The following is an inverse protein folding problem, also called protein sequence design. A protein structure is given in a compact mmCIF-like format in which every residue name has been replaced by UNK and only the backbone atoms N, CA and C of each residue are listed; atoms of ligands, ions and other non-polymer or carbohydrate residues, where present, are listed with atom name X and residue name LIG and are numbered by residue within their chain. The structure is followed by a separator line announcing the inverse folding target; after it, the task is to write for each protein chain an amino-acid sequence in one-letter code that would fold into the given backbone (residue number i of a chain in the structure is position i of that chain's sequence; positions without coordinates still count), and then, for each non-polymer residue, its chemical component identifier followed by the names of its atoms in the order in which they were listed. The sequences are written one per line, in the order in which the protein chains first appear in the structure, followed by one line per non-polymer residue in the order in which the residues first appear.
data_IF_301369211507
#
_entry.id   IF_301369211507
#
_cell.length_a   1.000
_cell.length_b   1.000
_cell.length_c   1.000
_cell.angle_alpha   90.00
_cell.angle_beta   90.00
_cell.angle_gamma   90.00
#
_symmetry.space_group_name_H-M   'P 1'
#
loop_
_entity.id
_entity.type
_entity.pdbx_description
1 polymer ?
#
# COMPACT_ATOMS: atom_id res chain seq x y z
N UNK A 1 -19.53 -4.75 -10.60
CA UNK A 1 -20.66 -5.11 -11.81
C UNK A 1 -20.39 -4.34 -12.97
N UNK A 2 -20.29 -4.84 -13.90
CA UNK A 2 -19.91 -4.13 -15.17
C UNK A 2 -21.26 -4.90 -16.41
N UNK A 3 -20.59 -4.64 -17.87
CA UNK A 3 -21.89 -5.16 -18.94
C UNK A 3 -22.65 -3.89 -19.29
N UNK A 4 -23.13 -3.99 -20.70
CA UNK A 4 -24.67 -3.22 -20.74
C UNK A 4 -25.43 -3.77 -20.47
N UNK A 5 -25.89 -4.80 -19.57
CA UNK A 5 -26.96 -4.74 -19.15
C UNK A 5 -26.87 -5.08 -17.32
N UNK A 6 -25.37 -4.79 -16.65
CA UNK A 6 -24.63 -4.69 -15.65
C UNK A 6 -25.20 -6.12 -14.83
N UNK A 7 -25.03 -7.42 -15.97
CA UNK A 7 -25.33 -8.48 -15.79
C UNK A 7 -23.84 -9.16 -15.72
N UNK A 8 -23.10 -8.87 -15.29
CA UNK A 8 -21.94 -9.34 -15.09
C UNK A 8 -21.01 -8.86 -13.46
N UNK A 9 -20.46 -10.05 -13.04
CA UNK A 9 -19.46 -9.40 -11.70
C UNK A 9 -18.35 -10.06 -11.92
N UNK A 10 -17.54 -9.91 -10.47
CA UNK A 10 -16.11 -10.60 -10.43
C UNK A 10 -16.02 -10.23 -9.02
N UNK A 11 -15.49 -12.22 -8.63
CA UNK A 11 -15.47 -12.45 -7.69
C UNK A 11 -14.35 -13.20 -7.31
N UNK A 12 -13.76 -13.60 -6.30
CA UNK A 12 -12.33 -13.92 -5.82
C UNK A 12 -12.57 -15.45 -5.49
N UNK A 13 -12.05 -16.10 -6.14
CA UNK A 13 -12.57 -17.64 -5.89
C UNK A 13 -11.01 -18.15 -5.43
N UNK A 14 -10.68 -18.37 -4.10
CA UNK A 14 -9.09 -18.79 -4.14
C UNK A 14 -8.42 -17.77 -4.16
N UNK A 15 -7.53 -18.18 -4.83
CA UNK A 15 -6.09 -16.56 -5.28
C UNK A 15 -6.69 -16.49 -6.40
N UNK A 16 -7.23 -16.58 -7.53
CA UNK A 16 -7.57 -15.50 -8.27
C UNK A 16 -9.00 -15.12 -8.82
N UNK A 17 -8.91 -14.08 -9.88
CA UNK A 17 -10.38 -13.36 -10.00
C UNK A 17 -10.98 -14.33 -11.06
N UNK A 18 -12.60 -14.23 -10.83
CA UNK A 18 -13.05 -15.29 -11.51
C UNK A 18 -14.84 -13.78 -12.15
N UNK A 19 -14.77 -13.83 -13.72
CA UNK A 19 -16.00 -13.06 -13.98
C UNK A 19 -16.97 -14.09 -13.94
N UNK A 20 -18.45 -13.35 -12.99
CA UNK A 20 -19.67 -14.73 -13.44
C UNK A 20 -20.84 -13.45 -13.61
N UNK A 21 -21.53 -14.48 -14.40
CA UNK A 21 -22.73 -13.53 -14.85
C UNK A 21 -23.77 -14.03 -13.29
N UNK A 22 -24.35 -12.28 -12.77
CA UNK A 22 -25.50 -12.42 -11.52
C UNK A 22 -26.59 -12.99 -11.85
N UNK A 23 -27.37 -13.82 -11.28
CA UNK A 23 -28.44 -14.49 -11.35
C UNK A 23 -28.39 -15.95 -11.92
N UNK A 24 -27.23 -16.35 -12.00
CA UNK A 24 -26.76 -17.80 -13.12
C UNK A 24 -26.00 -18.02 -11.73
N UNK A 25 -26.03 -20.01 -11.60
CA UNK A 25 -26.14 -20.48 -11.18
C UNK A 25 -25.90 -20.12 -9.44
N UNK A 26 -27.02 -19.41 -8.87
CA UNK A 26 -27.14 -19.13 -7.53
C UNK A 26 -26.25 -17.78 -7.11
N UNK A 27 -25.71 -17.06 -8.22
CA UNK A 27 -24.79 -16.14 -7.75
C UNK A 27 -25.13 -15.07 -7.72
N UNK A 28 -25.20 -14.64 -6.27
CA UNK A 28 -26.29 -13.32 -5.84
C UNK A 28 -25.07 -11.40 -5.81
N UNK A 29 -25.55 -10.48 -5.77
CA UNK A 29 -24.72 -8.99 -6.00
C UNK A 29 -23.80 -9.12 -4.60
N UNK A 30 -24.86 -10.03 -3.19
CA UNK A 30 -23.22 -10.52 -1.95
C UNK A 30 -22.41 -11.30 -2.76
N UNK A 31 -22.34 -11.97 -3.27
CA UNK A 31 -21.06 -12.90 -3.60
C UNK A 31 -20.28 -12.39 -4.43
N UNK A 32 -20.29 -11.41 -5.06
CA UNK A 32 -19.69 -10.51 -5.41
C UNK A 32 -18.25 -10.02 -4.59
N UNK A 33 -17.10 -9.72 -5.31
CA UNK A 33 -15.85 -9.14 -4.94
C UNK A 33 -16.42 -7.79 -3.86
N UNK A 34 -16.09 -7.05 -3.08
CA UNK A 34 -16.53 -5.81 -2.32
C UNK A 34 -14.50 -5.53 -2.55
N UNK A 35 -14.27 -4.53 -2.94
CA UNK A 35 -13.16 -3.66 -3.60
C UNK A 35 -13.01 -2.58 -2.06
N UNK A 36 -11.81 -2.79 -1.30
CA UNK A 36 -11.63 -2.28 -0.44
C UNK A 36 -10.13 -1.54 -0.86
N UNK A 37 -10.22 0.14 -0.76
CA UNK A 37 -8.77 0.27 -1.25
C UNK A 37 -7.51 0.26 -0.30
N UNK A 38 -8.33 0.35 1.22
CA UNK A 38 -7.22 0.84 2.46
C UNK A 38 -6.86 -0.75 3.05
N UNK A 39 -7.34 -1.82 2.09
CA UNK A 39 -7.00 -3.45 2.84
C UNK A 39 -5.49 -3.19 3.04
N UNK A 40 -4.60 -3.76 3.91
CA UNK A 40 -3.26 -3.88 4.18
C UNK A 40 -2.83 -4.81 3.52
N UNK A 41 -3.49 -6.04 3.36
CA UNK A 41 -3.34 -7.00 2.52
C UNK A 41 -3.12 -6.81 0.78
N UNK A 42 -2.03 -6.61 -0.12
CA UNK A 42 -2.49 -5.94 -1.50
C UNK A 42 -2.49 -7.35 -2.55
N UNK A 43 -3.19 -8.06 -2.31
CA UNK A 43 -3.01 -8.96 -3.23
C UNK A 43 -4.29 -8.81 -4.38
N UNK A 44 -5.03 -8.59 -3.71
CA UNK A 44 -6.11 -8.26 -4.21
C UNK A 44 -6.31 -7.11 -5.27
N UNK A 45 -5.44 -6.03 -4.39
CA UNK A 45 -5.30 -4.80 -5.48
C UNK A 45 -4.14 -4.82 -6.53
N UNK A 46 -3.70 -5.59 -6.33
CA UNK A 46 -2.75 -6.24 -7.79
C UNK A 46 -3.43 -6.90 -8.63
N UNK A 47 -4.11 -8.19 -8.45
CA UNK A 47 -5.07 -8.73 -8.89
C UNK A 47 -5.93 -7.86 -9.83
N UNK A 48 -6.67 -6.79 -8.98
CA UNK A 48 -7.42 -5.72 -9.98
C UNK A 48 -6.70 -4.60 -10.30
N UNK A 49 -5.39 -4.82 -10.46
CA UNK A 49 -4.75 -3.75 -11.43
C UNK A 49 -3.86 -4.59 -12.85
N UNK A 50 -4.47 -5.45 -12.40
CA UNK A 50 -3.62 -6.66 -13.32
C UNK A 50 -4.93 -7.03 -14.51
N UNK A 51 -6.30 -6.42 -14.55
CA UNK A 51 -7.14 -6.94 -15.05
C UNK A 51 -7.19 -6.26 -17.02
N UNK A 52 -7.36 -6.85 -17.33
CA UNK A 52 -7.03 -6.34 -19.12
C UNK A 52 -8.20 -7.00 -19.87
N UNK A 53 -8.77 -5.94 -21.20
CA UNK A 53 -9.54 -6.96 -21.58
C UNK A 53 -8.85 -7.70 -22.69
N UNK A 54 -9.37 -8.19 -23.49
CA UNK A 54 -10.98 -9.44 -23.11
C UNK A 54 -12.05 -9.11 -22.05
N UNK A 55 -11.02 -10.30 -21.40
CA UNK A 55 -11.50 -11.43 -20.33
C UNK A 55 -12.00 -10.33 -19.21
N UNK A 56 -11.08 -9.03 -18.60
CA UNK A 56 -11.61 -7.95 -17.51
C UNK A 56 -12.39 -6.48 -18.09
N UNK A 57 -12.96 -6.97 -17.23
CA UNK A 57 -12.95 -4.85 -17.45
C UNK A 57 -11.62 -4.31 -17.36
N UNK A 58 -11.88 -2.71 -17.62
CA UNK A 58 -10.59 -2.05 -17.32
C UNK A 58 -11.02 -1.67 -15.78
N UNK A 59 -10.40 -1.71 -14.95
CA UNK A 59 -10.38 -1.32 -13.77
C UNK A 59 -10.11 0.61 -13.44
N UNK A 60 -11.18 1.11 -13.46
CA UNK A 60 -11.56 2.68 -12.99
C UNK A 60 -10.96 3.22 -11.70
N UNK A 61 -10.68 3.94 -10.97
CA UNK A 61 -10.66 4.74 -9.51
C UNK A 61 -9.19 4.49 -8.88
N UNK A 62 -9.62 4.92 -7.71
CA UNK A 62 -8.07 4.16 -6.69
C UNK A 62 -8.60 2.67 -6.33
N UNK A 63 -7.20 1.70 -6.76
CA UNK A 63 -7.13 1.15 -6.42
C UNK A 63 -6.48 0.32 -5.54
N UNK A 64 -5.65 1.91 -5.06
CA UNK A 64 -5.02 1.27 -3.61
C UNK A 64 -5.09 2.38 -2.53
N UNK A 65 -4.72 2.34 -1.46
CA UNK A 65 -4.67 3.97 -1.05
C UNK A 65 -3.89 3.28 0.69
N UNK A 66 -3.09 3.86 0.79
CA UNK A 66 -1.80 3.61 1.89
C UNK A 66 -1.78 4.55 3.06
N UNK A 67 -1.75 4.40 3.63
CA UNK A 67 -1.33 5.98 4.99
C UNK A 67 0.18 4.79 5.39
N UNK A 68 1.32 5.68 4.80
CA UNK A 68 2.60 5.52 5.48
C UNK A 68 3.39 6.80 5.36
N UNK A 69 4.24 6.67 6.25
CA UNK A 69 5.23 7.98 6.35
C UNK A 69 6.15 7.93 4.81
N UNK A 70 6.27 9.19 4.32
CA UNK A 70 7.25 9.40 3.39
C UNK A 70 8.61 8.89 3.64
N UNK A 71 9.58 8.79 2.37
CA UNK A 71 11.24 8.54 3.14
C UNK A 71 11.49 9.73 3.98
N UNK A 72 11.10 10.76 3.52
CA UNK A 72 11.91 12.38 3.69
C UNK A 72 11.06 12.45 5.49
N UNK A 73 10.11 12.10 5.86
CA UNK A 73 9.87 11.92 7.46
C UNK A 73 10.33 10.99 8.16
N UNK A 74 10.53 9.84 7.16
CA UNK A 74 11.54 8.43 7.70
C UNK A 74 12.93 9.13 8.43
N UNK A 75 13.30 9.68 7.39
CA UNK A 75 15.19 10.25 7.27
C UNK A 75 15.29 11.59 8.22
N UNK A 76 14.23 12.40 8.32
CA UNK A 76 14.40 13.43 9.45
C UNK A 76 14.06 13.04 10.52
N UNK A 77 13.01 12.06 11.09
CA UNK A 77 13.44 11.33 12.27
C UNK A 77 14.25 10.76 12.77
N UNK A 78 15.11 9.83 11.68
CA UNK A 78 16.39 8.68 11.99
C UNK A 78 17.32 10.23 12.26
N UNK A 79 17.30 11.03 11.73
CA UNK A 79 18.59 12.34 11.82
C UNK A 79 18.67 12.85 13.53
N UNK A 80 16.90 13.48 13.79
CA UNK A 80 16.92 14.01 14.72
C UNK A 80 16.55 12.56 16.04
N UNK A 81 16.80 11.43 15.84
CA UNK A 81 16.88 10.52 17.11
C UNK A 81 18.75 10.30 16.77
N UNK A 82 19.21 10.51 15.53
CA UNK A 82 20.77 10.54 16.07
C UNK A 82 21.73 11.87 16.31
N UNK A 83 21.07 12.78 16.35
CA UNK A 83 21.46 13.70 16.90
C UNK A 83 20.89 13.92 18.63
N UNK A 84 19.98 13.54 18.73
CA UNK A 84 19.74 13.49 20.68
C UNK A 84 20.49 11.94 20.92
N UNK A 85 21.20 10.94 20.50
CA UNK A 85 22.35 10.02 20.84
C UNK A 85 23.48 10.55 20.23
N UNK A 86 24.07 11.52 20.14
CA UNK A 86 25.36 12.06 19.76
C UNK A 86 25.81 12.51 20.88
N UNK A 87 27.00 11.43 21.25
CA UNK A 87 27.94 12.24 22.57
C UNK A 87 28.48 12.99 22.64
N UNK A 88 28.94 13.61 20.84
CA UNK A 88 29.88 15.11 20.83
C UNK A 88 28.10 15.96 20.06
N UNK A 89 28.39 17.57 21.30
CA UNK A 89 26.83 17.94 20.22
C UNK A 89 27.88 19.49 19.92
N UNK A 90 28.46 19.55 20.05
CA UNK A 90 29.67 20.51 19.49
C UNK A 90 30.67 20.52 18.97
N UNK A 91 31.35 21.47 18.43
CA UNK A 91 33.04 21.30 18.39
C UNK A 91 33.67 21.27 19.13
N UNK A 92 33.53 21.96 20.75
CA UNK A 92 34.51 21.87 21.55
C UNK A 92 34.28 20.22 22.06
N UNK A 93 33.20 19.72 22.42
CA UNK A 93 33.20 18.80 22.60
C UNK A 93 33.71 17.56 21.52
N UNK A 94 33.53 18.38 20.72
CA UNK A 94 34.74 16.76 19.24
C UNK A 94 36.34 17.06 19.51
N UNK A 95 36.57 18.41 19.56
CA UNK A 95 38.13 18.39 19.80
C UNK A 95 38.70 17.89 21.10
N UNK A 96 37.92 17.95 22.19
CA UNK A 96 38.18 17.51 23.67
C UNK A 96 37.71 16.27 23.74
N UNK A 97 37.08 15.69 22.64
CA UNK A 97 37.11 14.01 22.48
C UNK A 97 38.19 13.09 22.93
N UNK A 98 39.10 13.52 22.38
CA UNK A 98 40.72 12.89 22.54
C UNK A 98 41.55 13.26 23.50
N UNK A 99 42.97 12.58 23.42
CA UNK A 99 43.79 13.15 24.04
C UNK A 99 44.31 14.47 24.24
N UNK A 100 43.69 15.47 25.13
CA UNK A 100 43.91 16.84 24.87
C UNK A 100 44.76 17.34 26.43
N UNK A 101 45.23 18.06 26.35
CA UNK A 101 45.90 19.12 27.76
C UNK A 101 46.05 20.48 28.25
N UNK A 102 45.27 20.77 28.68
CA UNK A 102 45.80 22.32 29.48
C UNK A 102 47.30 22.72 29.50
N UNK A 103 47.36 23.64 28.74
CA UNK A 103 48.84 24.57 28.85
C UNK A 103 48.86 25.58 29.63
#
# INVERSE_FOLDING_TARGET
IFGKNKDKGIILKGNHLEVVEIGKNGITENDLLVHDATRENTGVHMMLAQMRPPEFPMAFGVIRAFKAPTYNQIFEKQMEEAKQDATIKCVDDLLNSGDTWEV
#
